data_IF_927026385104
#
_entry.id   IF_927026385104
#
_cell.length_a   1.000
_cell.length_b   1.000
_cell.length_c   1.000
_cell.angle_alpha   90.00
_cell.angle_beta   90.00
_cell.angle_gamma   90.00
#
_symmetry.space_group_name_H-M   'P 1'
#
loop_
_entity.id
_entity.type
_entity.pdbx_description
1 polymer ?
#
# COMPACT_ATOMS: atom_id res chain seq x y z
N UNK A 1 -0.47 -36.66 -27.73
CA UNK A 1 0.03 -34.97 -27.93
C UNK A 1 -1.13 -34.47 -27.21
N UNK A 2 -1.92 -35.15 -26.42
CA UNK A 2 -2.54 -34.39 -25.58
C UNK A 2 -2.04 -34.21 -23.90
N UNK A 3 -1.20 -35.23 -23.61
CA UNK A 3 -0.45 -35.55 -22.27
C UNK A 3 0.59 -34.64 -22.32
N UNK A 4 1.12 -34.22 -23.57
CA UNK A 4 2.02 -33.44 -23.34
C UNK A 4 2.09 -31.65 -23.43
N UNK A 5 1.00 -31.73 -24.24
CA UNK A 5 0.34 -30.16 -24.03
C UNK A 5 -0.36 -29.68 -22.67
N UNK A 6 -1.07 -31.05 -21.90
CA UNK A 6 -1.22 -30.59 -20.81
C UNK A 6 -0.01 -30.53 -19.47
N UNK A 7 1.30 -31.24 -19.69
CA UNK A 7 2.59 -31.00 -18.82
C UNK A 7 2.86 -29.35 -19.83
N UNK A 8 2.90 -29.43 -20.52
CA UNK A 8 3.25 -27.63 -20.76
C UNK A 8 2.71 -26.48 -20.31
N UNK A 9 0.93 -27.19 -20.22
CA UNK A 9 0.15 -26.02 -19.69
C UNK A 9 0.55 -26.02 -18.17
N UNK A 10 0.87 -27.33 -17.53
CA UNK A 10 1.25 -26.87 -15.85
C UNK A 10 2.26 -25.90 -15.41
N UNK A 11 3.51 -26.15 -16.92
CA UNK A 11 5.03 -25.51 -16.26
C UNK A 11 4.54 -24.18 -16.51
N UNK A 12 3.42 -23.91 -17.94
CA UNK A 12 3.27 -22.28 -17.94
C UNK A 12 2.69 -21.82 -16.91
N UNK A 13 1.61 -22.35 -16.11
CA UNK A 13 1.59 -21.60 -14.73
C UNK A 13 1.87 -21.42 -13.79
N UNK A 14 2.67 -22.50 -13.42
CA UNK A 14 3.41 -22.44 -12.29
C UNK A 14 5.22 -21.25 -12.61
N UNK A 15 5.11 -21.33 -13.54
CA UNK A 15 6.67 -19.54 -14.07
C UNK A 15 5.62 -18.25 -13.96
N UNK A 16 3.79 -18.65 -14.02
CA UNK A 16 3.40 -16.92 -14.19
C UNK A 16 3.25 -17.02 -12.45
N UNK A 17 2.80 -18.14 -11.69
CA UNK A 17 2.92 -17.84 -10.08
C UNK A 17 3.66 -17.32 -9.31
N UNK A 18 5.21 -17.91 -9.96
CA UNK A 18 6.22 -17.57 -9.14
C UNK A 18 6.70 -16.01 -9.50
N UNK A 19 6.21 -15.27 -10.76
CA UNK A 19 6.44 -14.24 -11.41
C UNK A 19 5.63 -12.67 -10.79
N UNK A 20 4.42 -13.51 -10.31
CA UNK A 20 3.77 -12.50 -9.86
C UNK A 20 4.27 -12.01 -8.29
N UNK A 21 4.64 -13.66 -7.88
CA UNK A 21 4.89 -13.15 -6.45
C UNK A 21 6.40 -12.25 -6.16
N UNK A 22 7.16 -12.39 -6.76
CA UNK A 22 8.07 -11.28 -6.88
C UNK A 22 8.13 -10.07 -6.88
N UNK A 23 6.62 -9.73 -8.19
CA UNK A 23 6.60 -8.29 -8.47
C UNK A 23 5.69 -7.60 -6.75
N UNK A 24 4.88 -8.40 -6.16
CA UNK A 24 4.49 -8.19 -5.03
C UNK A 24 5.11 -7.64 -3.81
N UNK A 25 6.58 -8.60 -3.57
CA UNK A 25 7.51 -8.41 -3.05
C UNK A 25 8.05 -6.68 -3.17
N UNK A 26 8.51 -6.71 -4.47
CA UNK A 26 9.39 -5.56 -4.35
C UNK A 26 8.44 -4.07 -4.42
N UNK A 27 7.18 -4.18 -4.91
CA UNK A 27 5.74 -3.26 -4.40
C UNK A 27 5.61 -2.95 -2.93
N UNK A 28 5.52 -3.71 -2.29
CA UNK A 28 5.67 -3.86 -0.67
C UNK A 28 7.10 -2.87 -0.40
N UNK A 29 8.27 -3.27 -0.97
CA UNK A 29 9.53 -2.40 -0.22
C UNK A 29 9.23 -1.00 -0.74
N UNK A 30 9.10 -0.90 -1.85
CA UNK A 30 8.67 0.44 -2.78
C UNK A 30 7.69 1.64 -1.35
N UNK A 31 6.44 0.57 -1.35
CA UNK A 31 5.87 1.11 -0.65
C UNK A 31 6.00 1.58 0.92
N UNK A 32 6.76 0.64 1.54
CA UNK A 32 7.56 1.16 3.15
C UNK A 32 8.23 2.65 2.59
N UNK A 33 8.93 2.27 2.31
CA UNK A 33 10.29 3.66 1.88
C UNK A 33 9.62 4.76 1.65
N UNK A 34 8.49 4.33 0.81
CA UNK A 34 7.82 5.91 0.50
C UNK A 34 6.87 6.45 1.25
N UNK A 35 6.41 5.41 2.63
CA UNK A 35 5.84 6.03 3.40
C UNK A 35 6.90 6.08 4.71
N UNK A 36 8.09 6.05 5.15
CA UNK A 36 8.82 6.19 5.87
C UNK A 36 9.57 7.71 5.09
N UNK A 37 9.86 8.11 3.99
CA UNK A 37 10.15 9.09 3.70
C UNK A 37 9.25 9.87 3.63
N UNK A 38 8.07 9.72 3.45
CA UNK A 38 6.65 11.13 3.56
C UNK A 38 6.60 11.20 4.74
N UNK A 39 6.71 10.59 5.91
CA UNK A 39 6.54 10.64 7.17
C UNK A 39 7.55 11.22 7.96
N UNK A 40 8.97 10.88 7.37
CA UNK A 40 10.30 11.48 7.64
C UNK A 40 10.03 13.31 7.05
N UNK A 41 9.36 13.32 6.31
CA UNK A 41 9.32 14.92 6.00
C UNK A 41 8.51 15.44 6.77
N UNK A 42 7.66 14.76 7.08
CA UNK A 42 6.45 15.74 7.61
C UNK A 42 6.29 15.54 9.52
N UNK A 43 7.49 14.87 9.30
CA UNK A 43 8.20 14.80 11.12
C UNK A 43 9.05 16.30 11.42
N UNK A 44 9.85 15.95 10.31
CA UNK A 44 11.01 17.45 10.05
C UNK A 44 10.18 18.32 10.02
N UNK A 45 9.07 18.49 9.70
CA UNK A 45 8.18 19.81 9.18
C UNK A 45 6.94 20.40 10.59
N UNK A 46 6.82 19.50 10.74
CA UNK A 46 5.58 19.18 12.08
C UNK A 46 6.09 19.54 13.26
N UNK A 47 7.05 18.64 13.39
CA UNK A 47 7.57 17.89 14.78
C UNK A 47 7.04 17.71 16.02
N UNK A 48 6.37 15.89 15.25
CA UNK A 48 5.74 15.69 16.27
C UNK A 48 6.62 14.27 16.25
N UNK A 49 6.36 13.31 17.63
CA UNK A 49 7.26 12.52 18.33
C UNK A 49 7.31 10.51 17.78
N UNK A 50 8.54 10.63 17.45
CA UNK A 50 9.30 9.12 17.13
C UNK A 50 7.61 8.08 17.18
N UNK A 51 6.97 8.31 18.61
CA UNK A 51 5.88 7.11 18.50
C UNK A 51 4.73 7.76 17.56
N UNK A 52 4.39 8.84 17.30
CA UNK A 52 3.19 9.57 16.35
C UNK A 52 3.84 8.75 14.81
N UNK A 53 5.49 8.91 14.78
CA UNK A 53 6.23 9.08 13.16
C UNK A 53 6.27 6.96 12.68
N UNK A 54 5.84 6.51 14.15
CA UNK A 54 6.05 5.03 13.49
C UNK A 54 4.35 4.75 13.17
N UNK A 55 3.52 5.41 14.21
CA UNK A 55 2.04 5.13 13.55
C UNK A 55 1.78 5.23 12.30
N UNK A 56 2.49 6.55 12.34
CA UNK A 56 1.99 7.49 10.62
C UNK A 56 2.74 6.55 9.73
N UNK A 57 3.98 5.78 9.88
CA UNK A 57 4.55 4.73 8.55
C UNK A 57 3.52 4.09 8.30
N UNK A 58 3.09 3.34 9.76
CA UNK A 58 2.51 2.22 9.55
C UNK A 58 0.79 2.44 8.26
N UNK A 59 0.37 3.78 9.34
CA UNK A 59 -1.15 4.18 8.34
C UNK A 59 -0.92 4.27 6.76
N UNK A 60 0.00 5.20 6.70
CA UNK A 60 0.27 5.33 5.40
C UNK A 60 1.17 4.20 4.19
N UNK A 61 1.84 3.18 4.97
CA UNK A 61 2.23 2.22 4.47
C UNK A 61 0.70 0.95 3.71
N UNK A 62 -0.16 1.10 4.49
CA UNK A 62 -1.47 0.37 4.45
C UNK A 62 -1.98 0.73 3.68
N UNK A 63 -2.39 2.17 3.91
CA UNK A 63 -2.99 3.12 2.95
C UNK A 63 -2.69 2.51 1.26
N UNK A 64 -1.20 2.65 0.91
CA UNK A 64 -0.70 2.52 -0.45
C UNK A 64 -1.43 1.13 -0.62
N UNK A 65 -1.13 0.29 0.20
CA UNK A 65 -1.54 -1.54 -0.20
C UNK A 65 -2.63 -1.24 -0.59
N UNK A 66 -3.48 -0.98 0.04
CA UNK A 66 -5.23 -0.91 -0.10
C UNK A 66 -5.24 0.28 -0.85
N UNK A 67 -4.60 0.97 -1.39
CA UNK A 67 -5.27 1.94 -2.47
C UNK A 67 -4.30 0.74 -3.87
N UNK A 68 -3.47 0.47 -3.89
CA UNK A 68 -3.07 -0.67 -5.02
C UNK A 68 -3.75 -1.64 -5.19
N UNK A 69 -4.48 -2.46 -4.00
CA UNK A 69 -5.43 -3.52 -4.00
C UNK A 69 -6.76 -2.76 -4.76
N UNK A 70 -6.98 -1.69 -4.58
CA UNK A 70 -8.46 -1.06 -5.07
C UNK A 70 -8.22 -0.78 -6.51
N UNK A 71 -7.30 -0.73 -7.02
CA UNK A 71 -6.72 -0.54 -8.29
C UNK A 71 -6.68 -2.11 -9.28
N UNK A 72 -6.07 -2.59 -8.31
CA UNK A 72 -6.25 -4.00 -9.11
C UNK A 72 -7.80 -4.25 -9.52
N UNK A 73 -8.71 -4.25 -8.53
CA UNK A 73 -9.70 -4.82 -8.69
C UNK A 73 -10.59 -4.03 -9.90
N UNK A 74 -10.82 -5.61 -10.75
CA UNK A 74 -11.72 -5.41 -12.45
C UNK A 74 -13.16 -4.83 -12.02
N UNK A 75 -13.57 -5.10 -10.82
CA UNK A 75 -15.38 -5.04 -10.94
C UNK A 75 -15.91 -4.41 -9.78
N UNK A 76 -14.99 -3.60 -9.23
CA UNK A 76 -15.13 -2.95 -8.52
C UNK A 76 -15.26 -1.07 -9.21
N UNK A 77 -15.89 0.13 -8.22
CA UNK A 77 -16.06 1.24 -8.17
C UNK A 77 -14.46 2.06 -7.51
N UNK A 78 -13.06 1.22 -8.65
CA UNK A 78 -12.13 1.92 -8.04
C UNK A 78 -12.13 3.30 -6.87
N UNK A 79 -13.15 4.50 -8.44
CA UNK A 79 -12.82 6.13 -7.50
C UNK A 79 -13.44 5.79 -6.31
N UNK A 80 -14.44 5.37 -6.08
CA UNK A 80 -15.27 5.04 -4.87
C UNK A 80 -14.75 4.45 -3.96
N UNK A 81 -13.89 3.40 -3.86
CA UNK A 81 -13.14 2.60 -3.26
C UNK A 81 -12.30 3.88 -2.59
N UNK A 82 -11.02 3.70 -3.43
CA UNK A 82 -9.98 4.64 -3.16
C UNK A 82 -10.60 6.14 -2.37
N UNK A 83 -11.64 6.85 -2.83
CA UNK A 83 -12.31 8.06 -1.98
C UNK A 83 -12.23 7.44 -0.43
N UNK A 84 -12.87 6.41 -0.35
CA UNK A 84 -12.93 5.80 1.09
C UNK A 84 -11.87 5.72 1.76
N UNK A 85 -10.64 5.07 1.10
CA UNK A 85 -9.97 5.20 1.93
C UNK A 85 -8.79 6.30 2.17
N UNK A 86 -9.06 7.49 1.10
CA UNK A 86 -8.85 8.85 1.67
C UNK A 86 -8.78 9.23 3.05
N UNK A 87 -10.60 9.08 2.92
CA UNK A 87 -11.37 9.59 3.81
C UNK A 87 -10.68 8.51 5.20
N UNK A 88 -10.29 7.28 5.40
CA UNK A 88 -9.90 6.75 6.38
C UNK A 88 -8.45 7.01 6.84
N UNK A 89 -7.83 7.25 5.92
CA UNK A 89 -6.87 7.85 5.89
C UNK A 89 -6.87 8.69 7.04
N UNK A 90 -7.26 10.18 6.28
CA UNK A 90 -7.51 11.46 7.17
C UNK A 90 -8.06 11.34 8.48
N UNK A 91 -8.87 10.41 8.67
CA UNK A 91 -9.31 9.95 9.96
C UNK A 91 -8.46 9.54 11.03
N UNK A 92 -7.63 8.72 10.55
CA UNK A 92 -6.44 7.84 11.35
C UNK A 92 -5.65 8.85 11.75
N UNK A 93 -4.94 9.73 10.43
CA UNK A 93 -3.92 10.57 10.39
C UNK A 93 -4.80 12.11 11.94
N UNK A 94 -6.23 12.19 12.08
CA UNK A 94 -6.05 12.90 12.80
C UNK A 94 -6.26 12.15 14.47
N UNK A 95 -6.30 11.28 14.48
CA UNK A 95 -6.21 10.24 15.74
C UNK A 95 -4.83 10.06 16.39
N UNK A 96 -4.21 10.49 15.14
CA UNK A 96 -2.15 10.13 15.62
C UNK A 96 -1.73 11.74 16.32
N UNK A 97 -2.44 12.13 15.28
CA UNK A 97 -2.06 14.05 15.21
C UNK A 97 -2.83 14.91 15.97
N UNK A 98 -1.70 15.47 16.80
CA UNK A 98 -2.51 16.81 17.80
C UNK A 98 -3.11 17.61 16.93
N UNK A 99 -4.16 18.62 17.19
CA UNK A 99 -4.88 19.51 16.20
C UNK A 99 -4.18 20.51 15.55
N UNK A 100 -2.90 20.93 16.46
CA UNK A 100 -2.52 22.12 16.16
C UNK A 100 -1.22 21.44 15.08
N UNK A 101 -0.93 19.76 15.01
CA UNK A 101 0.43 19.45 14.52
C UNK A 101 -0.62 19.09 13.07
N UNK A 102 -2.15 18.41 13.10
CA UNK A 102 -2.55 18.38 11.84
C UNK A 102 -3.15 19.78 10.39
N UNK A 103 -2.94 20.45 11.53
CA UNK A 103 -3.58 21.47 10.86
C UNK A 103 -2.21 22.36 10.18
N UNK A 104 -1.18 22.27 10.37
CA UNK A 104 0.35 22.81 9.62
C UNK A 104 0.85 21.59 8.55
#
# INVERSE_FOLDING_TARGET
MKKRIFIAAVLLCAFAATSFSQKASIIEEVFRKSAEDKVARMQQLIGFDDAQADRLKTVEFRFLLEVNDAEHCFLCNKSKRIRKLQQAREEELQKILRRDEYIK
#
